data_IF_825639790184
#
_entry.id   IF_825639790184
#
_cell.length_a   1.000
_cell.length_b   1.000
_cell.length_c   1.000
_cell.angle_alpha   90.00
_cell.angle_beta   90.00
_cell.angle_gamma   90.00
#
_symmetry.space_group_name_H-M   'P 1'
#
loop_
_entity.id
_entity.type
_entity.pdbx_description
1 polymer ?
#
# COMPACT_ATOMS: atom_id res chain seq x y z
N UNK A 1 2.19 -22.01 -6.41
CA UNK A 1 2.74 -20.96 -7.27
C UNK A 1 3.78 -20.30 -7.14
N UNK A 2 4.20 -20.05 -8.49
CA UNK A 2 5.33 -19.60 -8.78
C UNK A 2 5.21 -17.73 -8.19
N UNK A 3 6.16 -17.12 -7.07
CA UNK A 3 6.34 -15.70 -6.65
C UNK A 3 6.90 -15.01 -8.28
N UNK A 4 6.47 -13.92 -8.36
CA UNK A 4 7.28 -12.65 -9.53
C UNK A 4 8.43 -11.96 -8.17
N UNK A 5 9.23 -11.82 -8.94
CA UNK A 5 10.72 -11.22 -8.67
C UNK A 5 11.10 -10.19 -9.30
N UNK A 6 11.13 -8.87 -8.58
CA UNK A 6 12.47 -7.73 -9.38
C UNK A 6 13.14 -7.35 -8.25
N UNK A 7 14.07 -6.69 -8.96
CA UNK A 7 14.84 -6.30 -7.81
C UNK A 7 14.61 -5.52 -6.62
N UNK A 8 14.40 -6.00 -5.66
CA UNK A 8 14.26 -5.37 -4.36
C UNK A 8 12.43 -5.66 -4.27
N UNK A 9 11.44 -5.97 -5.28
CA UNK A 9 10.15 -6.30 -5.40
C UNK A 9 9.77 -7.44 -5.18
N UNK A 10 8.94 -8.12 -4.60
CA UNK A 10 8.58 -9.40 -4.44
C UNK A 10 7.14 -9.35 -4.58
N UNK A 11 6.19 -10.61 -5.29
CA UNK A 11 4.76 -10.47 -5.37
C UNK A 11 4.77 -11.91 -5.07
N UNK A 12 4.19 -12.18 -3.84
CA UNK A 12 4.05 -13.74 -2.96
C UNK A 12 2.27 -13.96 -2.67
N UNK A 13 1.78 -15.19 -3.47
CA UNK A 13 -0.04 -15.06 -2.93
C UNK A 13 -0.04 -15.15 -1.52
N UNK A 14 -0.73 -15.07 -1.44
CA UNK A 14 -1.34 -14.70 0.45
C UNK A 14 -0.16 -14.00 0.75
N UNK A 15 0.74 -13.22 0.82
CA UNK A 15 1.17 -12.57 1.66
C UNK A 15 0.96 -11.00 1.31
N UNK A 16 0.81 -9.93 2.27
CA UNK A 16 0.01 -8.78 1.65
C UNK A 16 -1.37 -8.74 0.90
N UNK A 17 -1.92 -9.51 0.71
CA UNK A 17 -3.05 -9.81 -0.02
C UNK A 17 -2.49 -10.28 -1.94
N UNK A 18 -1.02 -10.50 -1.43
CA UNK A 18 -0.75 -10.87 -3.37
C UNK A 18 -0.21 -9.29 -3.77
N UNK A 19 -0.02 -8.12 -3.19
CA UNK A 19 0.06 -6.84 -4.12
C UNK A 19 1.73 -6.80 -3.35
N UNK A 20 2.52 -6.39 -4.77
CA UNK A 20 3.91 -5.83 -5.06
C UNK A 20 4.55 -5.47 -3.62
N UNK A 21 5.35 -5.40 -2.94
CA UNK A 21 5.96 -5.21 -1.69
C UNK A 21 7.04 -5.34 -1.58
N UNK A 22 8.40 -4.92 -0.81
CA UNK A 22 9.34 -4.47 -0.39
C UNK A 22 10.07 -5.92 -0.16
N UNK A 23 10.92 -6.49 -0.65
CA UNK A 23 11.40 -7.77 -0.69
C UNK A 23 11.83 -7.67 0.55
N UNK A 24 11.36 -9.36 1.56
CA UNK A 24 11.64 -9.85 2.74
C UNK A 24 11.14 -8.39 3.53
N UNK A 25 9.91 -8.10 3.09
CA UNK A 25 9.35 -7.09 4.75
C UNK A 25 8.09 -7.11 3.44
N UNK A 26 6.86 -5.92 4.68
CA UNK A 26 5.69 -6.27 4.56
C UNK A 26 4.97 -4.47 4.09
N UNK A 27 5.86 -3.96 3.54
CA UNK A 27 6.01 -2.37 3.39
C UNK A 27 5.36 -3.11 1.95
N UNK A 28 4.10 -2.27 1.07
CA UNK A 28 3.87 -2.87 -0.30
C UNK A 28 4.35 -1.53 -0.94
N UNK A 29 4.07 -1.79 -2.03
CA UNK A 29 4.52 -0.41 -3.54
C UNK A 29 3.72 0.32 -3.11
N UNK A 30 2.47 0.05 -2.39
CA UNK A 30 1.30 0.75 -2.39
C UNK A 30 1.78 1.69 -1.29
N UNK A 31 2.35 1.36 0.20
CA UNK A 31 2.59 2.04 1.02
C UNK A 31 3.47 2.65 0.64
N UNK A 32 4.03 3.07 0.28
CA UNK A 32 5.37 4.09 -0.35
C UNK A 32 4.35 5.19 -1.43
N UNK A 33 3.80 4.74 -2.05
CA UNK A 33 3.17 5.55 -3.00
C UNK A 33 2.32 6.18 -2.57
N UNK A 34 1.75 5.82 -0.80
CA UNK A 34 0.74 6.70 -0.44
C UNK A 34 1.72 7.80 0.45
N UNK A 35 2.49 7.45 1.15
CA UNK A 35 3.38 8.35 1.76
C UNK A 35 4.29 9.40 0.92
N UNK A 36 4.86 9.03 -0.17
CA UNK A 36 5.22 9.46 -1.04
C UNK A 36 4.51 10.89 -1.99
N UNK A 37 3.83 10.20 -2.41
CA UNK A 37 2.78 10.77 -3.50
C UNK A 37 1.27 11.64 -2.91
N UNK A 38 1.03 10.89 -1.83
CA UNK A 38 -0.22 11.51 -1.40
C UNK A 38 0.04 12.52 0.03
N UNK A 39 0.84 12.14 0.93
CA UNK A 39 1.21 12.98 1.52
C UNK A 39 2.54 13.36 1.87
N UNK A 40 2.84 13.13 0.85
CA UNK A 40 4.38 14.18 0.38
C UNK A 40 5.89 13.71 0.90
N UNK A 41 5.88 13.24 1.91
CA UNK A 41 7.08 12.45 2.33
C UNK A 41 7.78 12.11 1.52
N UNK A 42 9.31 12.77 1.66
CA UNK A 42 10.46 12.77 0.47
C UNK A 42 10.73 11.07 0.85
N UNK A 43 11.31 10.76 0.10
CA UNK A 43 11.91 9.38 -0.16
C UNK A 43 12.66 8.90 1.00
N UNK A 44 13.73 10.26 1.59
CA UNK A 44 14.67 9.75 2.19
C UNK A 44 14.10 9.77 3.45
N UNK A 45 12.81 10.35 4.05
CA UNK A 45 12.20 10.41 5.25
C UNK A 45 11.39 9.00 4.86
N UNK A 46 11.13 8.63 4.12
CA UNK A 46 9.96 7.27 4.12
C UNK A 46 11.38 6.07 4.95
N UNK A 47 12.52 6.27 3.87
CA UNK A 47 13.33 5.10 4.10
C UNK A 47 13.99 5.16 5.72
N UNK A 48 14.05 6.14 6.53
CA UNK A 48 14.44 6.15 7.54
C UNK A 48 13.17 5.90 8.77
N UNK A 49 12.19 6.40 8.28
CA UNK A 49 11.26 5.85 9.44
C UNK A 49 10.78 4.48 9.21
N UNK A 50 11.17 3.84 8.07
CA UNK A 50 10.79 2.62 7.74
C UNK A 50 11.90 1.63 7.66
N UNK A 51 13.19 2.15 8.31
CA UNK A 51 14.23 1.28 8.01
C UNK A 51 14.23 0.54 7.01
N UNK A 52 14.39 1.16 5.68
CA UNK A 52 14.51 1.02 4.26
C UNK A 52 15.37 1.78 3.58
N UNK A 53 16.34 0.92 2.99
CA UNK A 53 17.02 1.64 2.02
C UNK A 53 16.65 2.69 1.33
N UNK A 54 17.65 3.74 0.43
CA UNK A 54 16.82 4.36 -0.72
C UNK A 54 16.72 3.91 -1.96
N UNK A 55 17.67 2.80 -1.85
CA UNK A 55 16.98 1.92 -3.25
C UNK A 55 16.26 1.39 -3.16
N UNK A 56 15.42 0.95 -2.06
CA UNK A 56 14.24 -0.15 -2.08
C UNK A 56 12.83 0.83 -1.81
N UNK A 57 13.17 2.37 -1.76
CA UNK A 57 12.09 3.26 -1.74
C UNK A 57 12.14 3.43 -3.35
N UNK A 58 13.26 3.75 -3.57
CA UNK A 58 13.23 4.04 -5.34
C UNK A 58 12.44 2.71 -6.18
N UNK A 59 13.03 1.99 -6.15
CA UNK A 59 12.50 0.67 -6.49
C UNK A 59 11.22 0.62 -6.68
N UNK A 60 10.38 0.56 -5.28
CA UNK A 60 9.18 0.96 -5.21
C UNK A 60 8.37 1.92 -6.17
N UNK A 61 8.96 3.12 -5.87
CA UNK A 61 8.49 4.15 -6.64
C UNK A 61 8.56 3.85 -8.42
N UNK A 62 9.22 3.38 -8.47
CA UNK A 62 10.22 2.60 -10.06
C UNK A 62 9.14 1.63 -10.99
N UNK A 63 8.63 0.74 -9.97
CA UNK A 63 8.03 -0.33 -10.03
C UNK A 63 6.43 0.28 -10.23
N UNK A 64 5.99 1.41 -9.10
CA UNK A 64 4.01 2.26 -9.57
C UNK A 64 4.64 2.62 -10.77
N UNK A 65 5.76 3.59 -11.29
CA UNK A 65 5.25 4.01 -12.35
C UNK A 65 5.70 3.11 -13.78
N UNK A 66 5.58 2.06 -13.53
CA UNK A 66 5.63 1.56 -14.33
C UNK A 66 4.70 0.49 -14.62
N UNK A 67 3.28 0.56 -13.22
CA UNK A 67 2.78 -0.22 -13.15
C UNK A 67 1.43 0.61 -12.73
N UNK A 68 1.41 1.73 -12.93
CA UNK A 68 0.61 2.96 -12.21
C UNK A 68 -1.31 2.56 -12.39
N UNK A 69 -1.73 2.36 -13.32
CA UNK A 69 -3.05 2.11 -13.28
C UNK A 69 -3.42 0.92 -12.72
N UNK A 70 -2.54 -0.08 -12.28
CA UNK A 70 -2.52 -1.13 -11.21
C UNK A 70 -2.98 -0.56 -10.07
N UNK A 71 -1.92 -0.03 -9.66
CA UNK A 71 -1.01 0.12 -8.35
C UNK A 71 -2.30 1.37 -7.92
N UNK A 72 -2.92 2.16 -8.81
CA UNK A 72 -3.81 3.22 -8.41
C UNK A 72 -5.15 2.46 -8.15
N UNK A 73 -5.23 1.68 -9.13
CA UNK A 73 -6.71 1.04 -9.13
C UNK A 73 -6.69 0.16 -7.44
N UNK A 74 -5.61 0.02 -7.52
CA UNK A 74 -5.55 -0.98 -5.96
C UNK A 74 -5.94 0.28 -4.63
N UNK A 75 -5.30 1.09 -4.74
CA UNK A 75 -5.45 2.59 -3.90
C UNK A 75 -7.01 2.71 -3.76
N UNK A 76 -7.37 2.69 -4.73
CA UNK A 76 -9.10 3.64 -4.88
C UNK A 76 -9.84 2.01 -4.13
N UNK A 77 -9.70 1.09 -4.41
CA UNK A 77 -10.62 0.09 -4.22
C UNK A 77 -10.07 -0.36 -2.62
N UNK A 78 -9.04 -0.32 -2.15
CA UNK A 78 -8.91 -0.28 -0.72
C UNK A 78 -9.70 0.87 0.21
N UNK A 79 -9.68 2.27 -0.77
CA UNK A 79 -10.38 3.35 -0.05
C UNK A 79 -11.66 2.99 0.08
N UNK A 80 -12.12 2.91 -1.09
CA UNK A 80 -13.73 2.64 -1.08
C UNK A 80 -14.10 1.99 0.01
N UNK A 81 -13.11 0.78 -0.05
CA UNK A 81 -14.02 -0.44 1.28
C UNK A 81 -13.65 0.09 2.83
N UNK A 82 -12.20 0.59 2.76
CA UNK A 82 -12.36 1.72 4.36
C UNK A 82 -13.99 2.47 4.38
N UNK A 83 -14.01 3.27 3.44
CA UNK A 83 -15.21 4.59 3.47
C UNK A 83 -16.35 3.24 3.31
N UNK A 84 -16.73 2.12 3.10
CA UNK A 84 -17.58 1.51 3.56
C UNK A 84 -17.70 0.80 4.86
N UNK A 85 -16.59 0.49 5.02
CA UNK A 85 -16.89 -0.08 6.50
C UNK A 85 -16.69 0.69 7.80
N UNK A 86 -16.70 2.19 7.53
CA UNK A 86 -16.73 3.40 8.22
C UNK A 86 -18.29 3.49 8.58
N UNK A 87 -18.98 4.00 7.20
CA UNK A 87 -20.32 4.17 6.76
C UNK A 87 -21.38 2.88 7.69
N UNK A 88 -20.52 1.55 7.52
CA UNK A 88 -21.62 0.30 8.39
C UNK A 88 -21.09 0.59 9.86
N UNK A 89 -20.13 0.78 10.20
CA UNK A 89 -19.78 1.24 11.80
C UNK A 89 -20.44 2.22 12.25
N UNK A 90 -20.66 3.48 11.50
CA UNK A 90 -21.11 4.57 12.07
C UNK A 90 -22.94 4.20 11.79
N UNK A 91 -23.03 3.40 11.01
CA UNK A 91 -24.91 3.06 11.13
C UNK A 91 -25.58 2.06 12.78
N UNK A 92 -24.27 1.03 12.60
CA UNK A 92 -24.24 0.16 13.88
C UNK A 92 -24.41 1.07 14.99
N UNK A 93 -23.09 2.02 15.32
CA UNK A 93 -23.21 2.85 16.33
C UNK A 93 -24.61 3.64 16.54
N UNK A 94 -25.20 4.06 15.73
CA UNK A 94 -26.05 5.13 15.72
C UNK A 94 -27.62 4.77 16.11
N UNK A 95 -27.52 2.96 15.50
CA UNK A 95 -28.56 1.89 15.66
C UNK A 95 -28.79 1.91 17.25
N UNK A 96 -27.68 1.63 17.75
CA UNK A 96 -27.55 0.90 19.76
C UNK A 96 -27.87 2.78 20.43
N UNK A 97 -27.40 3.51 19.92
CA UNK A 97 -27.18 4.57 20.68
C UNK A 97 -28.66 5.08 20.54
N UNK A 98 -29.17 5.65 19.35
CA UNK A 98 -30.36 6.29 19.04
C UNK A 98 -31.26 5.43 19.21
N UNK A 99 -31.51 4.70 20.21
CA UNK A 99 -32.58 3.76 20.25
C UNK A 99 -33.54 4.23 20.18
#
# INVERSE_FOLDING_TARGET
>A
MASASIEHIEITPGVCGGKPRIAGNRITVQNIVIWHERMGMSADVIADEHDLTLSQVYAALAYYYDNRSEIDESIRADEEFLAEARRGARSKLREKTGG
#
